data_IF_210439061859
#
_entry.id   IF_210439061859
#
_cell.length_a   1.000
_cell.length_b   1.000
_cell.length_c   1.000
_cell.angle_alpha   90.00
_cell.angle_beta   90.00
_cell.angle_gamma   90.00
#
_symmetry.space_group_name_H-M   'P 1'
#
loop_
_entity.id
_entity.type
_entity.pdbx_description
1 polymer ?
#
# COMPACT_ATOMS: atom_id res chain seq x y z
N UNK A 1 19.77 -5.55 0.64
CA UNK A 1 19.18 -4.08 0.95
C UNK A 1 18.15 -4.67 0.88
N UNK A 2 16.57 -4.95 1.70
CA UNK A 2 15.13 -4.87 1.08
C UNK A 2 14.57 -4.24 1.04
N UNK A 3 14.29 -3.69 -0.13
CA UNK A 3 13.14 -2.69 -0.12
C UNK A 3 11.57 -2.67 0.14
N UNK A 4 11.10 -2.10 0.95
CA UNK A 4 9.65 -1.69 0.78
C UNK A 4 8.94 -0.92 0.43
N UNK A 5 7.49 -1.52 -0.53
CA UNK A 5 6.70 -0.71 -1.02
C UNK A 5 5.94 -0.26 -0.40
N UNK A 6 5.39 1.15 -0.42
CA UNK A 6 4.07 1.66 0.57
C UNK A 6 2.87 1.57 -0.67
N UNK A 7 2.08 0.64 -0.43
CA UNK A 7 0.58 1.49 -0.85
C UNK A 7 -0.04 2.59 -0.14
N UNK A 8 -1.78 3.06 -1.07
CA UNK A 8 -2.16 3.64 -0.63
C UNK A 8 -2.15 3.86 1.29
N UNK A 9 -2.63 2.18 1.27
CA UNK A 9 -3.72 1.72 2.77
C UNK A 9 -1.82 1.69 4.06
N UNK A 10 -1.27 1.99 3.46
CA UNK A 10 -0.27 1.95 4.62
C UNK A 10 0.17 2.94 5.01
N UNK A 11 0.02 4.31 4.28
CA UNK A 11 -0.13 5.90 4.64
C UNK A 11 -1.51 5.98 5.42
N UNK A 12 -2.15 5.58 5.06
CA UNK A 12 -3.83 5.62 5.78
C UNK A 12 -3.39 5.14 7.49
N UNK A 13 -2.85 4.02 7.32
CA UNK A 13 -2.53 3.53 8.54
C UNK A 13 -1.40 4.49 9.70
N UNK A 14 -0.54 5.29 8.54
CA UNK A 14 0.53 5.25 9.45
C UNK A 14 1.69 4.94 9.29
N UNK A 15 2.21 4.00 8.80
CA UNK A 15 3.28 3.24 8.57
C UNK A 15 4.17 3.98 8.32
N UNK A 16 4.81 4.22 7.35
CA UNK A 16 5.57 5.53 6.89
C UNK A 16 6.13 6.44 7.91
N UNK A 17 5.19 6.48 8.98
CA UNK A 17 5.12 7.67 9.70
C UNK A 17 5.91 7.38 10.81
N UNK A 18 5.35 5.95 11.04
CA UNK A 18 5.94 5.21 12.38
C UNK A 18 7.12 4.59 12.29
N UNK A 19 7.52 4.08 11.31
CA UNK A 19 9.11 3.53 11.37
C UNK A 19 10.12 4.33 10.84
N UNK A 20 11.04 3.60 11.19
CA UNK A 20 12.53 4.18 10.86
C UNK A 20 13.06 3.52 9.46
N UNK A 21 12.69 2.91 9.02
CA UNK A 21 12.76 1.91 7.39
C UNK A 21 12.24 2.38 6.40
N UNK A 22 13.29 2.80 5.90
CA UNK A 22 12.93 3.44 4.31
C UNK A 22 12.15 2.46 3.36
N UNK A 23 11.39 3.30 2.80
CA UNK A 23 10.35 2.81 1.57
C UNK A 23 10.09 3.09 0.59
N UNK A 24 9.40 3.06 -0.56
CA UNK A 24 9.28 3.20 -2.07
C UNK A 24 7.93 3.23 -2.12
N UNK A 25 7.30 4.21 -2.93
CA UNK A 25 6.18 4.38 -3.02
C UNK A 25 6.01 4.69 -4.79
N UNK A 26 5.04 4.66 -5.71
CA UNK A 26 4.56 5.35 -7.00
C UNK A 26 4.12 6.92 -6.73
N UNK A 27 4.57 7.40 -8.02
CA UNK A 27 4.02 8.71 -7.99
C UNK A 27 2.36 8.47 -8.36
N UNK A 28 2.20 7.52 -8.40
CA UNK A 28 0.05 7.53 -8.56
C UNK A 28 0.03 7.34 -7.14
N UNK A 29 0.41 6.48 -6.27
CA UNK A 29 -0.21 6.05 -5.29
C UNK A 29 0.48 7.48 -3.98
N UNK A 30 1.71 8.27 -4.36
CA UNK A 30 2.09 9.36 -3.84
C UNK A 30 0.99 10.78 -3.85
N UNK A 31 0.23 10.53 -5.33
CA UNK A 31 -0.89 11.89 -5.73
C UNK A 31 -2.09 11.66 -5.18
N UNK A 32 -2.49 10.30 -4.90
CA UNK A 32 -3.61 9.80 -4.40
C UNK A 32 -3.68 9.94 -2.74
N UNK A 33 -2.76 10.17 -1.94
CA UNK A 33 -2.69 10.41 -0.54
C UNK A 33 -2.21 11.59 -0.43
N UNK A 34 -2.27 12.30 -1.20
CA UNK A 34 -2.10 14.16 -1.06
C UNK A 34 -3.25 14.80 -0.25
N UNK A 35 -4.35 14.07 -0.17
CA UNK A 35 -5.49 14.96 0.59
C UNK A 35 -4.92 14.35 2.19
N UNK A 36 -3.98 14.03 2.84
CA UNK A 36 -4.01 13.57 3.89
C UNK A 36 -2.84 14.98 4.34
N UNK A 37 -3.97 15.72 4.63
CA UNK A 37 -3.07 17.21 5.32
C UNK A 37 -2.56 17.18 6.35
N UNK A 38 -2.77 16.79 6.95
CA UNK A 38 -1.88 16.80 8.53
C UNK A 38 -1.06 16.67 8.66
N UNK A 39 -0.46 15.09 7.80
CA UNK A 39 1.06 14.62 7.43
C UNK A 39 2.05 15.19 6.43
N UNK A 40 1.64 16.53 6.02
CA UNK A 40 2.57 16.84 4.95
C UNK A 40 3.59 16.99 5.41
N UNK A 41 3.80 18.02 6.41
CA UNK A 41 5.44 18.39 6.79
C UNK A 41 6.24 16.60 7.16
N UNK A 42 5.52 16.35 7.44
CA UNK A 42 6.37 14.74 7.77
C UNK A 42 6.80 14.33 6.68
N UNK A 43 5.75 13.74 5.62
CA UNK A 43 5.72 13.28 4.27
C UNK A 43 7.28 14.43 3.53
N UNK A 44 7.22 15.65 3.41
CA UNK A 44 8.19 16.09 3.00
C UNK A 44 9.80 15.95 3.41
N UNK A 45 9.55 15.57 5.15
CA UNK A 45 10.79 15.48 5.84
C UNK A 45 11.37 14.15 5.22
N UNK A 46 10.41 13.30 5.35
CA UNK A 46 10.54 11.63 5.19
C UNK A 46 11.28 12.12 3.60
N UNK A 47 10.61 12.42 2.73
CA UNK A 47 11.64 12.60 1.10
C UNK A 47 12.75 13.34 0.95
N UNK A 48 13.26 14.20 1.74
CA UNK A 48 14.09 15.06 2.13
C UNK A 48 15.03 14.64 2.54
N UNK A 49 14.81 13.64 3.29
CA UNK A 49 15.81 12.90 4.43
C UNK A 49 16.13 11.52 3.85
N UNK A 50 15.64 11.07 2.69
CA UNK A 50 15.55 9.87 1.63
C UNK A 50 14.96 8.38 2.14
N UNK A 51 14.07 8.93 3.37
CA UNK A 51 13.44 8.02 4.01
C UNK A 51 12.53 7.36 3.43
N UNK A 52 11.67 8.01 2.48
CA UNK A 52 10.54 7.80 1.26
C UNK A 52 11.40 8.19 -0.10
N UNK A 53 11.13 7.31 -0.82
CA UNK A 53 11.46 7.55 -2.32
C UNK A 53 9.99 7.58 -3.15
N UNK A 54 10.39 7.96 -4.45
CA UNK A 54 9.34 8.21 -5.29
C UNK A 54 9.67 7.38 -6.27
N UNK A 55 9.62 6.50 -6.60
CA UNK A 55 9.78 5.80 -7.81
C UNK A 55 8.43 5.39 -8.76
N UNK A 56 8.80 5.35 -10.15
CA UNK A 56 7.85 4.36 -10.81
C UNK A 56 8.20 3.11 -11.57
N UNK A 57 6.76 2.09 -11.49
CA UNK A 57 7.33 0.91 -12.81
C UNK A 57 7.74 1.51 -13.79
N UNK A 58 8.50 0.74 -14.54
CA UNK A 58 8.28 0.95 -16.31
C UNK A 58 7.11 0.47 -16.69
N UNK A 59 6.84 0.95 -18.13
CA UNK A 59 5.58 0.72 -18.91
C UNK A 59 5.33 -0.69 -19.06
N UNK A 60 6.19 -1.79 -19.44
CA UNK A 60 6.19 -3.05 -19.62
C UNK A 60 5.43 -3.90 -18.26
N UNK A 61 6.03 -2.77 -17.39
CA UNK A 61 5.75 -3.87 -16.12
C UNK A 61 4.54 -3.32 -15.58
N UNK A 62 3.69 -2.05 -15.95
CA UNK A 62 2.67 -1.78 -15.77
C UNK A 62 1.41 -2.62 -16.32
N UNK A 63 2.05 -2.86 -17.76
CA UNK A 63 1.08 -3.08 -19.13
C UNK A 63 0.72 -5.06 -18.04
N UNK A 64 1.97 -5.59 -17.87
CA UNK A 64 2.14 -7.23 -17.43
C UNK A 64 1.43 -6.94 -16.38
N UNK A 65 1.28 -6.11 -15.08
CA UNK A 65 0.58 -6.44 -14.17
C UNK A 65 -0.98 -6.19 -14.20
N UNK A 66 -1.20 -5.00 -15.57
CA UNK A 66 -2.46 -4.96 -15.25
C UNK A 66 -3.16 -6.15 -16.48
N UNK A 67 -2.58 -6.96 -17.20
CA UNK A 67 -2.80 -7.97 -17.59
C UNK A 67 -3.09 -9.03 -16.79
N UNK A 68 -2.04 -9.29 -15.69
CA UNK A 68 -2.43 -10.20 -14.82
C UNK A 68 -3.64 -9.97 -13.60
N UNK A 69 -3.71 -9.11 -13.60
CA UNK A 69 -5.21 -8.62 -12.62
C UNK A 69 -6.28 -8.54 -13.62
N UNK A 70 -6.36 -8.53 -14.98
CA UNK A 70 -7.44 -9.19 -15.88
C UNK A 70 -7.79 -10.68 -15.44
N UNK A 71 -6.80 -11.35 -15.63
CA UNK A 71 -6.38 -12.86 -15.56
C UNK A 71 -7.24 -13.51 -14.54
N UNK A 72 -6.66 -12.96 -13.37
CA UNK A 72 -7.54 -13.28 -11.62
C UNK A 72 -8.99 -12.29 -11.65
N UNK A 73 -9.12 -11.77 -12.17
CA UNK A 73 -10.40 -10.95 -12.35
C UNK A 73 -10.42 -9.94 -10.83
N UNK A 74 -9.44 -8.89 -10.83
CA UNK A 74 -8.85 -8.13 -9.41
C UNK A 74 -8.81 -6.57 -10.64
N UNK A 75 -9.25 -6.88 -11.58
CA UNK A 75 -8.69 -5.59 -12.50
C UNK A 75 -10.02 -4.21 -11.87
N UNK A 76 -11.16 -4.84 -11.54
CA UNK A 76 -12.20 -3.90 -10.91
C UNK A 76 -11.97 -3.34 -9.67
N UNK A 77 -11.32 -4.03 -9.13
CA UNK A 77 -11.18 -3.70 -7.87
C UNK A 77 -10.19 -2.64 -7.55
N UNK A 78 -9.16 -3.06 -8.37
CA UNK A 78 -7.91 -2.26 -8.39
C UNK A 78 -7.64 -0.96 -9.19
N UNK A 79 -7.54 0.07 -8.47
CA UNK A 79 -7.03 1.40 -9.56
C UNK A 79 -5.67 1.30 -9.94
N UNK A 80 -5.31 2.52 -10.90
CA UNK A 80 -3.75 2.62 -11.71
C UNK A 80 -2.99 2.67 -10.67
N UNK A 81 -3.30 3.42 -9.22
CA UNK A 81 -2.19 3.46 -8.19
C UNK A 81 -1.87 2.41 -7.57
N UNK A 82 -3.13 1.28 -7.41
CA UNK A 82 -2.61 0.12 -6.59
C UNK A 82 -1.49 -0.93 -7.82
N UNK A 83 -2.24 -0.36 -8.75
CA UNK A 83 -1.41 -1.87 -10.25
C UNK A 83 -0.07 -1.38 -10.12
N UNK A 84 -0.01 -0.08 -9.80
CA UNK A 84 1.89 0.61 -9.77
C UNK A 84 2.35 0.32 -8.85
N UNK A 85 1.90 0.02 -7.04
CA UNK A 85 2.75 -0.08 -6.51
C UNK A 85 3.36 -1.34 -6.61
N UNK A 86 1.63 -3.04 -6.96
CA UNK A 86 2.46 -3.73 -7.18
C UNK A 86 3.37 -4.17 -8.35
N UNK A 87 3.50 -3.43 -9.75
CA UNK A 87 4.65 -3.27 -10.25
C UNK A 87 5.46 -2.93 -9.63
N UNK A 88 6.04 -1.91 -8.86
CA UNK A 88 6.92 -1.86 -8.54
C UNK A 88 7.72 -2.77 -7.51
N UNK A 89 7.00 -3.48 -6.79
CA UNK A 89 6.75 -4.81 -5.96
C UNK A 89 7.45 -5.76 -6.91
N UNK A 90 6.93 -6.05 -7.81
CA UNK A 90 7.28 -7.08 -8.86
C UNK A 90 9.04 -6.74 -9.59
N UNK A 91 8.84 -5.41 -10.29
CA UNK A 91 10.09 -4.73 -10.51
C UNK A 91 11.05 -4.71 -9.90
N UNK A 92 11.19 -4.10 -8.52
CA UNK A 92 11.97 -4.00 -7.51
C UNK A 92 12.41 -5.52 -6.69
N UNK A 93 11.14 -6.82 -6.71
CA UNK A 93 11.18 -8.16 -6.17
C UNK A 93 11.60 -7.65 -4.81
N UNK A 94 10.43 -6.45 -3.89
CA UNK A 94 10.55 -6.21 -3.27
C UNK A 94 9.36 -6.20 -2.17
N UNK A 95 9.19 -6.69 -1.10
CA UNK A 95 8.22 -6.84 -0.45
C UNK A 95 6.95 -5.64 -0.48
N UNK A 96 5.49 -5.71 -0.85
CA UNK A 96 4.97 -4.96 -0.87
C UNK A 96 3.64 -4.60 0.93
N UNK A 97 3.90 -3.80 1.33
CA UNK A 97 2.93 -3.38 2.36
C UNK A 97 1.51 -2.81 2.53
N UNK A 98 0.63 -3.75 2.50
CA UNK A 98 -0.33 -3.20 2.37
C UNK A 98 -1.51 -4.41 3.42
N UNK A 99 -2.89 -3.17 2.83
CA UNK A 99 -3.57 -4.29 3.93
C UNK A 99 -5.34 -4.11 2.76
N UNK A 100 -5.25 -4.10 1.94
CA UNK A 100 -6.15 -4.12 0.76
C UNK A 100 -6.30 -5.36 0.48
N UNK A 101 -7.61 -6.18 0.27
CA UNK A 101 -6.92 -7.70 -0.73
C UNK A 101 -6.83 -7.66 -1.48
N UNK A 102 -7.85 -6.83 -2.21
CA UNK A 102 -7.28 -6.90 -3.98
C UNK A 102 -5.93 -7.04 -4.18
N UNK A 103 -5.15 -6.18 -3.52
CA UNK A 103 -4.18 -5.46 -3.94
C UNK A 103 -2.87 -7.02 -3.67
N UNK A 104 -3.32 -7.73 -2.40
CA UNK A 104 -2.74 -8.62 -1.64
C UNK A 104 -3.18 -9.88 -2.68
N UNK A 105 -3.87 -10.34 -2.91
CA UNK A 105 -4.41 -10.97 -3.63
C UNK A 105 -3.57 -11.38 -5.10
N UNK A 106 -3.50 -9.71 -5.70
CA UNK A 106 -3.12 -10.42 -7.34
C UNK A 106 -1.47 -10.35 -6.46
N UNK A 107 -0.68 -9.33 -5.91
CA UNK A 107 0.66 -9.74 -5.64
C UNK A 107 1.04 -10.95 -4.84
N UNK A 108 0.22 -11.66 -4.39
CA UNK A 108 0.55 -13.21 -4.16
C UNK A 108 0.36 -13.83 -5.02
N UNK A 109 -0.71 -13.86 -6.41
CA UNK A 109 -0.50 -14.90 -7.03
C UNK A 109 0.85 -14.75 -8.04
N UNK A 110 1.31 -13.21 -7.78
CA UNK A 110 2.76 -13.43 -8.55
C UNK A 110 3.93 -13.19 -7.97
N UNK A 111 3.74 -14.12 -6.79
CA UNK A 111 4.87 -14.52 -6.35
C UNK A 111 5.40 -13.32 -5.23
N UNK A 112 5.19 -12.10 -4.90
CA UNK A 112 5.30 -10.77 -4.87
C UNK A 112 5.36 -11.61 -3.10
N UNK A 113 6.33 -10.48 -2.03
CA UNK A 113 5.93 -10.84 -0.92
C UNK A 113 5.11 -10.05 -0.21
N UNK A 114 4.03 -10.17 0.45
CA UNK A 114 3.36 -9.07 0.76
C UNK A 114 3.19 -9.13 2.42
N UNK A 115 3.70 -7.82 3.22
CA UNK A 115 3.26 -8.26 4.46
C UNK A 115 2.22 -6.83 4.76
N UNK A 116 1.18 -7.76 5.52
CA UNK A 116 0.11 -6.95 6.20
C UNK A 116 0.14 -5.98 7.33
N UNK A 117 -0.29 -4.88 7.01
CA UNK A 117 -0.25 -3.87 7.65
C UNK A 117 -0.67 -4.52 10.03
N UNK A 118 0.55 -4.40 10.39
CA UNK A 118 0.43 -4.96 11.61
C UNK A 118 -0.38 -3.48 12.38
N UNK A 119 -1.45 -3.42 12.96
CA UNK A 119 -1.77 -2.29 13.49
C UNK A 119 -2.07 -2.78 15.14
N UNK A 120 -1.07 -3.20 15.98
CA UNK A 120 -1.39 -3.80 17.46
C UNK A 120 -1.97 -3.26 18.36
N UNK A 121 -2.21 -2.03 18.15
CA UNK A 121 -2.84 -0.91 18.94
C UNK A 121 -4.35 -1.34 18.68
N UNK A 122 -4.95 -1.01 17.10
CA UNK A 122 -6.13 -1.49 16.71
C UNK A 122 -6.66 -2.87 17.14
N UNK A 123 -5.79 -3.48 17.20
CA UNK A 123 -6.34 -5.29 17.30
C UNK A 123 -6.47 -4.95 18.44
N UNK A 124 -6.43 -4.51 19.54
CA UNK A 124 -6.11 -4.67 21.07
C UNK A 124 -7.26 -3.54 21.70
N UNK A 125 -7.94 -2.87 20.68
CA UNK A 125 -9.18 -2.39 21.00
C UNK A 125 -9.96 -2.73 20.42
N UNK A 126 -9.90 -3.52 19.67
CA UNK A 126 -11.10 -4.86 18.99
C UNK A 126 -11.57 -4.26 17.99
N UNK A 127 -11.59 -3.94 18.02
CA UNK A 127 -12.02 -3.52 17.58
C UNK A 127 -13.11 -2.69 16.53
N UNK A 128 -12.28 -2.37 17.00
CA UNK A 128 -13.03 -1.44 16.35
C UNK A 128 -12.69 -0.84 15.07
N UNK A 129 -12.87 -0.88 15.37
CA UNK A 129 -13.17 -0.20 14.57
C UNK A 129 -13.29 -0.52 13.67
N UNK A 130 -13.46 -0.90 13.67
CA UNK A 130 -14.05 -0.56 12.84
C UNK A 130 -13.60 -0.24 12.10
N UNK A 131 -13.33 0.25 11.64
CA UNK A 131 -14.12 0.22 11.36
C UNK A 131 -14.06 0.67 10.45
N UNK A 132 -13.42 1.05 10.26
CA UNK A 132 -13.93 1.04 9.69
C UNK A 132 -14.07 2.00 8.74
N UNK A 133 -13.36 1.73 8.64
CA UNK A 133 -13.85 1.87 8.20
C UNK A 133 -13.98 1.79 7.36
N UNK A 134 -13.59 1.71 7.22
CA UNK A 134 -14.09 1.40 6.48
C UNK A 134 -14.30 0.84 6.48
N UNK A 135 -14.03 0.74 6.70
CA UNK A 135 -14.70 0.20 6.67
C UNK A 135 -14.97 -0.09 6.27
N UNK A 136 -14.98 0.12 6.93
CA UNK A 136 -15.61 -0.62 7.05
C UNK A 136 -15.87 -0.92 7.71
N UNK A 137 -15.76 -0.91 7.72
CA UNK A 137 -16.55 -1.83 8.42
C UNK A 137 -16.30 -1.48 8.77
N UNK A 138 -16.09 -2.40 9.69
CA UNK A 138 -16.77 -2.64 9.72
C UNK A 138 -16.71 -2.83 10.68
N UNK A 139 -16.59 -3.02 10.78
CA UNK A 139 -17.16 -3.22 11.43
C UNK A 139 -17.06 -3.56 12.04
N UNK A 140 -16.64 -3.64 11.96
CA UNK A 140 -17.06 -3.94 12.53
C UNK A 140 -17.02 -4.07 12.84
N UNK A 141 -16.62 -5.03 13.85
CA UNK A 141 -17.30 -5.35 13.18
C UNK A 141 -17.13 -5.87 13.86
N UNK A 142 -16.58 -5.83 13.66
CA UNK A 142 -17.30 -6.42 13.82
C UNK A 142 -16.62 -6.49 13.51
N UNK A 143 -16.33 -6.92 13.62
CA UNK A 143 -16.58 -6.65 13.06
C UNK A 143 -16.44 -6.72 12.61
N UNK A 144 -15.96 -7.13 13.66
CA UNK A 144 -16.55 -6.88 12.40
C UNK A 144 -16.22 -6.80 13.07
#
# INVERSE_FOLDING_TARGET
>A
MEFRIYDASAFYAGIPFASSDSGITSTLIFEEIQHIKKNHGVIETLLSTGRLKILDPTADSMKFITEQARKTGDIQKLSIADMSGIALAFELKSKLITDDFAVSNLAKNLRIHVEPIMTKGIRDVGRWIYYCAGCKKEFVGEEF
#
